data_IF_876379870953
#
_entry.id   IF_876379870953
#
_cell.length_a   1.000
_cell.length_b   1.000
_cell.length_c   1.000
_cell.angle_alpha   90.00
_cell.angle_beta   90.00
_cell.angle_gamma   90.00
#
_symmetry.space_group_name_H-M   'P 1'
#
loop_
_entity.id
_entity.type
_entity.pdbx_description
1 polymer ?
#
# COMPACT_ATOMS: atom_id res chain seq x y z
N UNK A 1 5.04 -0.92 0.84
CA UNK A 1 4.30 -0.29 0.30
C UNK A 1 4.71 -1.30 -0.58
N UNK A 2 3.67 -2.02 -1.58
CA UNK A 2 3.13 -2.98 -2.56
C UNK A 2 2.01 -1.83 -3.17
N UNK A 3 2.46 -1.62 -4.66
CA UNK A 3 1.27 -1.00 -5.52
C UNK A 3 1.16 -1.97 -7.19
N UNK A 4 -0.03 -1.95 -7.33
CA UNK A 4 -0.40 -2.00 -8.42
C UNK A 4 -1.45 -1.05 -9.45
N UNK A 5 -1.12 -0.70 -10.85
CA UNK A 5 -1.32 0.67 -11.34
C UNK A 5 -1.38 0.07 -12.95
N UNK A 6 -2.41 0.92 -13.35
CA UNK A 6 -3.16 0.61 -14.88
C UNK A 6 -4.51 1.08 -14.99
N UNK A 7 -4.76 0.58 -16.24
CA UNK A 7 -6.22 0.60 -16.72
C UNK A 7 -6.50 -0.21 -16.38
N UNK A 8 -8.67 -0.30 -16.00
CA UNK A 8 -9.27 -1.07 -16.01
C UNK A 8 -9.67 -2.23 -16.59
N UNK A 9 -8.85 -3.20 -16.56
CA UNK A 9 -8.42 -4.62 -17.19
C UNK A 9 -8.06 -5.40 -16.81
N UNK A 10 -9.38 -5.95 -15.77
CA UNK A 10 -9.26 -7.11 -14.85
C UNK A 10 -8.37 -8.21 -14.83
N UNK A 11 -8.59 -8.95 -16.23
CA UNK A 11 -7.88 -10.47 -16.62
C UNK A 11 -6.28 -9.63 -17.05
N UNK A 12 -6.54 -8.69 -18.18
CA UNK A 12 -5.51 -8.40 -18.67
C UNK A 12 -3.91 -8.00 -18.20
N UNK A 13 -4.22 -7.18 -17.28
CA UNK A 13 -3.40 -6.44 -16.18
C UNK A 13 -3.18 -7.52 -15.02
N UNK A 14 -4.07 -8.49 -15.03
CA UNK A 14 -3.35 -9.54 -13.83
C UNK A 14 -4.00 -8.58 -12.19
N UNK A 15 -5.06 -8.16 -12.50
CA UNK A 15 -5.59 -7.34 -11.20
C UNK A 15 -5.81 -8.78 -10.02
N UNK A 16 -6.53 -9.83 -11.06
CA UNK A 16 -7.16 -10.77 -10.34
C UNK A 16 -6.02 -11.79 -9.52
N UNK A 17 -4.47 -11.84 -10.62
CA UNK A 17 -3.74 -12.63 -10.17
C UNK A 17 -3.09 -11.47 -8.79
N UNK A 18 -2.68 -10.04 -8.79
CA UNK A 18 -2.36 -9.59 -7.48
C UNK A 18 -3.19 -9.87 -6.21
N UNK A 19 -4.85 -9.37 -6.62
CA UNK A 19 -5.42 -9.76 -5.23
C UNK A 19 -5.44 -11.19 -4.64
N UNK A 20 -5.72 -11.99 -5.37
CA UNK A 20 -5.17 -13.61 -5.03
C UNK A 20 -3.88 -13.99 -4.22
N UNK A 21 -2.77 -13.18 -5.18
CA UNK A 21 -1.43 -13.57 -4.24
C UNK A 21 -1.81 -12.99 -3.02
N UNK A 22 -1.92 -11.59 -2.85
CA UNK A 22 -2.44 -10.81 -1.75
C UNK A 22 -3.05 -11.78 -0.51
N UNK A 23 -4.30 -12.28 -0.67
CA UNK A 23 -4.88 -13.10 0.19
C UNK A 23 -3.96 -14.03 0.53
N UNK A 24 -3.69 -14.86 0.03
CA UNK A 24 -2.90 -15.82 0.11
C UNK A 24 -1.47 -15.85 1.22
N UNK A 25 -0.55 -14.13 0.82
CA UNK A 25 0.86 -13.82 1.19
C UNK A 25 -0.29 -13.51 2.40
N UNK A 26 -1.52 -12.61 2.94
CA UNK A 26 -2.17 -12.47 3.97
C UNK A 26 -1.95 -13.72 4.66
N UNK A 27 -2.64 -14.85 4.75
CA UNK A 27 -2.55 -16.02 5.70
C UNK A 27 -1.09 -16.65 5.68
N UNK A 28 -0.35 -16.86 5.16
CA UNK A 28 1.33 -17.02 4.89
C UNK A 28 1.45 -16.31 6.24
N UNK A 29 1.31 -15.06 6.24
CA UNK A 29 2.58 -14.37 7.19
C UNK A 29 1.36 -14.32 8.70
N UNK A 30 0.37 -14.34 8.48
CA UNK A 30 -0.25 -14.90 9.83
C UNK A 30 0.17 -15.98 10.44
N UNK A 31 0.11 -16.92 9.80
CA UNK A 31 0.74 -18.30 10.26
C UNK A 31 2.09 -18.67 10.70
N UNK A 32 3.44 -17.53 10.43
CA UNK A 32 4.51 -16.87 10.50
C UNK A 32 4.17 -16.16 11.87
N UNK A 33 3.11 -15.63 12.50
CA UNK A 33 3.36 -14.40 13.22
C UNK A 33 4.19 -13.19 12.82
N UNK A 34 4.40 -12.48 11.22
CA UNK A 34 5.05 -12.11 11.03
C UNK A 34 4.61 -10.36 11.59
N UNK A 35 5.48 -9.64 12.35
CA UNK A 35 4.87 -8.43 12.87
C UNK A 35 5.22 -7.00 11.93
N UNK A 36 5.36 -7.50 10.43
CA UNK A 36 5.19 -6.52 9.10
C UNK A 36 4.16 -6.31 8.88
N UNK A 37 3.75 -5.21 8.65
CA UNK A 37 2.26 -4.85 7.71
C UNK A 37 3.04 -4.16 6.36
N UNK A 38 1.79 -4.96 5.55
CA UNK A 38 2.54 -4.39 4.41
C UNK A 38 1.13 -4.19 3.42
N UNK A 39 0.93 -2.83 3.39
CA UNK A 39 0.10 -1.64 2.53
C UNK A 39 0.59 -1.66 0.92
N UNK A 40 -1.02 -2.28 0.46
CA UNK A 40 -1.08 -3.06 -0.96
C UNK A 40 -1.99 -2.14 -1.87
N UNK A 41 -1.70 -1.44 -2.91
CA UNK A 41 -2.29 -0.44 -3.23
C UNK A 41 -2.29 -1.03 -4.63
N UNK A 42 -4.15 -0.59 -5.15
CA UNK A 42 -4.50 -0.59 -6.37
C UNK A 42 -4.98 0.61 -7.12
N UNK A 43 -4.23 1.15 -7.91
CA UNK A 43 -4.37 2.63 -8.28
C UNK A 43 -5.01 2.41 -9.70
N UNK A 44 -6.38 2.09 -10.11
CA UNK A 44 -6.82 1.65 -10.87
C UNK A 44 -8.05 2.35 -11.23
N UNK A 45 -8.41 3.45 -11.90
CA UNK A 45 -9.39 4.43 -11.91
C UNK A 45 -10.91 3.58 -12.57
N UNK A 46 -11.86 3.47 -12.21
CA UNK A 46 -13.13 3.59 -12.50
C UNK A 46 -14.26 4.55 -12.02
N UNK A 47 -15.50 3.85 -12.27
CA UNK A 47 -16.55 5.28 -12.05
C UNK A 47 -16.60 5.16 -10.62
N UNK A 48 -16.62 6.29 -10.31
CA UNK A 48 -16.84 6.33 -8.67
C UNK A 48 -17.95 7.59 -8.41
N UNK A 49 -18.37 8.10 -7.33
CA UNK A 49 -19.28 8.86 -7.13
C UNK A 49 -18.66 10.03 -6.11
N UNK A 50 -18.06 9.75 -4.69
CA UNK A 50 -17.49 10.49 -3.62
C UNK A 50 -16.69 9.52 -3.26
N UNK A 51 -15.39 10.47 -2.44
CA UNK A 51 -14.73 9.92 -1.25
C UNK A 51 -15.28 9.60 -0.12
N UNK A 52 -15.36 8.01 0.25
CA UNK A 52 -15.92 7.79 1.41
C UNK A 52 -15.91 8.76 2.47
N UNK A 53 -16.81 8.91 3.43
CA UNK A 53 -16.82 10.10 4.42
C UNK A 53 -16.35 9.80 5.62
N UNK A 54 -16.08 8.34 6.04
CA UNK A 54 -15.58 7.61 6.85
C UNK A 54 -13.63 8.11 6.63
N UNK A 55 -13.50 8.24 5.31
CA UNK A 55 -11.52 8.30 4.87
C UNK A 55 -11.54 9.79 5.58
N UNK A 56 -12.46 10.80 4.74
CA UNK A 56 -12.34 12.29 4.76
C UNK A 56 -12.25 12.45 6.78
N UNK A 57 -12.95 12.01 7.13
CA UNK A 57 -12.91 12.36 8.77
C UNK A 57 -11.83 11.75 9.34
N UNK A 58 -11.21 10.55 9.00
CA UNK A 58 -9.85 9.83 9.55
C UNK A 58 -9.00 11.41 9.25
N UNK A 59 -8.92 11.10 8.26
CA UNK A 59 -7.54 12.35 7.77
C UNK A 59 -7.79 13.45 8.43
N UNK A 60 -8.99 14.28 8.64
CA UNK A 60 -9.13 15.18 9.65
C UNK A 60 -8.85 15.33 10.93
N UNK A 61 -9.36 13.75 11.45
CA UNK A 61 -8.66 13.63 12.66
C UNK A 61 -7.48 13.69 12.99
N UNK A 62 -6.53 13.08 12.06
CA UNK A 62 -5.38 12.62 11.91
C UNK A 62 -4.61 13.87 11.86
N UNK A 63 -5.22 14.94 11.11
CA UNK A 63 -4.48 15.86 10.85
C UNK A 63 -4.28 17.04 12.14
N UNK A 64 -5.59 17.23 12.45
CA UNK A 64 -5.70 17.58 14.07
C UNK A 64 -5.18 17.31 15.00
N UNK A 65 -4.85 15.73 14.92
CA UNK A 65 -3.78 15.39 16.34
C UNK A 65 -2.07 15.86 15.74
N UNK A 66 -1.66 15.92 14.30
CA UNK A 66 -0.45 16.24 14.26
C UNK A 66 -0.26 17.87 13.72
N UNK A 67 -1.34 18.32 13.92
CA UNK A 67 -1.47 20.16 13.76
C UNK A 67 -0.81 20.41 15.52
N UNK A 68 -1.46 19.22 16.63
CA UNK A 68 -1.49 19.70 17.86
C UNK A 68 -0.58 19.29 18.90
N UNK A 69 -0.09 18.52 17.83
CA UNK A 69 1.59 18.33 18.05
C UNK A 69 3.06 18.98 17.90
N UNK A 70 2.40 19.07 16.78
CA UNK A 70 3.88 20.65 15.94
C UNK A 70 3.83 22.12 16.88
N UNK A 71 2.59 22.11 17.50
CA UNK A 71 2.11 23.68 18.31
C UNK A 71 3.32 23.39 19.69
N UNK A 72 3.75 21.97 20.04
CA UNK A 72 4.07 21.99 21.06
C UNK A 72 5.49 21.37 21.07
N UNK A 73 6.48 21.16 19.97
CA UNK A 73 7.36 20.95 19.36
C UNK A 73 8.55 21.68 19.91
N UNK A 74 8.39 22.70 20.34
CA UNK A 74 9.43 23.84 20.94
C UNK A 74 9.60 23.38 22.20
N UNK A 75 8.49 23.38 22.83
CA UNK A 75 8.90 22.61 24.18
C UNK A 75 9.45 21.59 24.70
N UNK A 76 8.87 20.77 23.80
CA UNK A 76 9.28 19.16 23.59
C UNK A 76 11.17 18.98 23.67
N UNK A 77 11.13 19.83 22.79
CA UNK A 77 12.91 19.90 22.14
C UNK A 77 13.66 20.51 23.61
N UNK A 78 12.99 21.75 24.06
CA UNK A 78 14.23 22.06 24.97
C UNK A 78 13.57 21.24 26.59
N UNK A 79 12.71 20.88 26.56
CA UNK A 79 12.24 19.84 27.62
C UNK A 79 13.23 18.24 27.24
N UNK A 80 13.47 17.89 26.23
CA UNK A 80 14.32 16.70 25.82
C UNK A 80 16.07 17.21 26.28
N UNK A 81 16.25 18.60 25.50
CA UNK A 81 17.43 18.77 25.73
C UNK A 81 18.38 19.28 27.31
N UNK A 82 16.76 19.48 28.14
CA UNK A 82 17.48 20.07 29.68
C UNK A 82 17.23 18.70 30.24
N UNK A 83 16.20 17.80 29.69
CA UNK A 83 16.46 15.80 30.80
C UNK A 83 18.06 15.52 30.11
N UNK A 84 18.26 15.52 28.95
CA UNK A 84 19.63 15.19 28.40
C UNK A 84 20.78 15.95 29.75
N UNK A 85 20.84 17.16 29.54
CA UNK A 85 22.05 17.90 30.84
C UNK A 85 21.87 17.57 31.91
N UNK A 86 20.87 17.33 32.33
CA UNK A 86 20.20 17.10 33.70
C UNK A 86 20.20 15.63 34.16
N UNK A 87 20.93 14.67 33.50
CA UNK A 87 20.34 13.23 33.46
C UNK A 87 19.06 12.84 33.71
N UNK A 88 18.26 13.15 33.56
CA UNK A 88 16.77 13.07 33.94
C UNK A 88 16.70 11.42 33.22
N UNK A 89 15.30 10.67 33.18
CA UNK A 89 15.02 10.24 32.43
C UNK A 89 13.88 10.62 31.81
N UNK A 90 13.98 10.58 30.49
CA UNK A 90 12.73 10.66 29.46
C UNK A 90 11.76 9.75 29.46
N UNK A 91 10.62 10.87 30.02
CA UNK A 91 9.22 10.21 29.92
C UNK A 91 8.47 11.22 29.58
N UNK A 92 7.08 10.83 28.98
CA UNK A 92 5.78 11.66 28.38
C UNK A 92 5.44 13.06 29.17
N UNK A 93 5.49 12.53 30.32
CA UNK A 93 5.32 13.89 31.42
C UNK A 93 5.92 14.68 31.90
N UNK A 94 7.26 14.26 31.71
CA UNK A 94 8.55 15.61 31.50
C UNK A 94 8.56 16.04 30.16
N UNK A 95 7.83 15.61 28.85
CA UNK A 95 8.16 16.64 27.80
C UNK A 95 7.14 17.38 27.34
N UNK A 96 5.68 16.55 28.22
CA UNK A 96 4.53 17.39 27.31
C UNK A 96 3.87 17.70 29.25
N UNK A 97 3.11 19.20 29.00
CA UNK A 97 2.41 18.95 29.91
C UNK A 97 0.77 18.75 30.05
N UNK A 98 0.29 18.08 31.50
CA UNK A 98 -0.44 17.29 31.64
C UNK A 98 -2.41 17.37 31.00
N UNK A 99 -2.30 19.08 30.88
CA UNK A 99 -3.37 19.54 29.73
C UNK A 99 -3.09 18.92 28.19
N UNK A 100 -2.15 19.16 27.93
CA UNK A 100 -1.68 18.59 26.40
C UNK A 100 -1.91 17.04 26.27
N UNK A 101 -1.05 16.57 27.02
CA UNK A 101 -1.80 14.43 27.27
C UNK A 101 -3.24 13.98 27.57
N UNK A 102 -3.68 15.33 28.20
CA UNK A 102 -5.58 14.88 28.71
C UNK A 102 -6.56 15.36 27.43
N UNK A 103 -5.82 16.46 26.66
CA UNK A 103 -6.56 16.63 25.47
C UNK A 103 -6.03 15.73 24.28
N UNK A 104 -4.67 15.13 23.91
CA UNK A 104 -4.20 14.39 23.20
C UNK A 104 -4.67 12.89 23.38
N UNK A 105 -5.34 12.89 24.19
CA UNK A 105 -6.10 10.97 24.93
C UNK A 105 -7.36 11.31 24.53
N UNK A 106 -8.14 12.74 24.17
CA UNK A 106 -9.68 12.60 24.05
C UNK A 106 -9.21 12.63 22.10
N UNK A 107 -8.08 13.41 21.82
CA UNK A 107 -7.90 13.63 20.11
C UNK A 107 -7.79 12.35 19.53
N UNK A 108 -6.67 11.54 20.00
CA UNK A 108 -6.88 9.59 19.92
C UNK A 108 -8.06 8.75 19.99
N UNK A 109 -8.72 8.86 20.78
CA UNK A 109 -10.01 8.54 20.93
C UNK A 109 -11.05 8.73 20.03
N UNK A 110 -10.54 9.89 19.32
CA UNK A 110 -11.68 10.33 18.43
C UNK A 110 -11.21 9.30 17.31
N UNK A 111 -10.07 10.03 16.98
CA UNK A 111 -9.58 8.89 15.67
C UNK A 111 -9.71 7.46 15.91
N UNK A 112 -9.83 6.75 16.97
CA UNK A 112 -9.31 4.98 16.75
C UNK A 112 -10.85 4.63 16.85
N UNK A 113 -11.31 4.25 15.74
CA UNK A 113 -12.25 3.74 15.67
C UNK A 113 -12.76 2.31 15.52
N UNK A 114 -14.14 1.92 15.93
CA UNK A 114 -14.50 0.41 15.77
C UNK A 114 -14.86 -0.58 14.13
N UNK A 115 -13.87 -1.30 13.98
CA UNK A 115 -14.15 -1.58 12.88
C UNK A 115 -13.05 -1.66 11.64
N UNK A 116 -13.14 -2.47 10.72
CA UNK A 116 -12.18 -2.73 9.80
C UNK A 116 -11.84 -1.20 8.58
N UNK A 117 -10.74 -0.70 8.56
CA UNK A 117 -10.74 0.41 7.45
C UNK A 117 -11.62 -0.24 6.17
N UNK A 118 -12.44 0.58 5.24
CA UNK A 118 -12.25 0.70 4.23
C UNK A 118 -11.33 -0.26 3.24
N UNK A 119 -11.82 -1.07 2.22
CA UNK A 119 -11.27 -1.43 1.38
C UNK A 119 -10.69 -0.51 0.34
N UNK A 120 -11.96 0.15 -0.35
CA UNK A 120 -11.81 1.38 -1.45
C UNK A 120 -12.17 2.73 -0.61
N UNK A 121 -10.72 3.49 -1.20
CA UNK A 121 -11.18 5.09 -0.41
C UNK A 121 -12.39 5.95 -1.14
N UNK A 122 -12.58 5.24 -2.34
CA UNK A 122 -14.40 6.12 -2.77
C UNK A 122 -15.74 4.99 -2.86
N UNK A 123 -16.76 5.84 -2.86
CA UNK A 123 -17.96 4.94 -3.06
C UNK A 123 -17.88 4.59 -4.77
N UNK A 124 -17.77 3.65 -5.19
CA UNK A 124 -17.67 3.63 -6.24
C UNK A 124 -19.50 3.51 -6.90
N UNK A 125 -19.95 3.60 -7.83
CA UNK A 125 -21.15 3.57 -8.66
C UNK A 125 -21.41 2.16 -8.84
N UNK A 126 -20.62 1.42 -9.34
CA UNK A 126 -20.61 -0.32 -9.28
C UNK A 126 -20.55 -1.08 -8.14
N UNK A 127 -21.66 -0.66 -7.53
CA UNK A 127 -21.73 -1.57 -5.97
C UNK A 127 -20.99 -3.33 -5.87
N UNK A 128 -21.66 -3.95 -7.53
CA UNK A 128 -20.40 -5.38 -7.95
C UNK A 128 -19.31 -5.49 -8.84
N UNK A 129 -18.74 -4.09 -8.35
CA UNK A 129 -17.05 -3.85 -9.00
C UNK A 129 -16.15 -5.24 -8.83
N UNK A 130 -15.99 -5.34 -10.13
CA UNK A 130 -15.15 -6.47 -9.97
C UNK A 130 -13.57 -6.75 -8.98
N UNK A 131 -13.25 -5.51 -8.87
CA UNK A 131 -12.16 -5.38 -7.64
C UNK A 131 -12.59 -5.64 -6.64
N UNK A 132 -13.94 -5.21 -6.40
CA UNK A 132 -14.39 -5.09 -5.19
C UNK A 132 -14.32 -6.80 -4.39
N UNK A 133 -15.09 -7.15 -5.15
CA UNK A 133 -15.26 -8.61 -5.36
C UNK A 133 -14.42 -9.32 -4.97
N UNK A 134 -13.61 -9.54 -5.85
CA UNK A 134 -12.07 -10.12 -5.44
C UNK A 134 -11.35 -10.03 -4.79
N UNK A 135 -11.68 -8.54 -4.08
CA UNK A 135 -10.50 -8.35 -2.82
C UNK A 135 -11.56 -9.41 -1.41
N UNK A 136 -13.02 -9.00 -1.71
CA UNK A 136 -13.62 -9.54 -0.99
C UNK A 136 -13.58 -11.42 -0.34
N UNK A 137 -13.82 -12.09 -1.69
CA UNK A 137 -13.70 -13.37 -1.97
C UNK A 137 -11.97 -14.05 -1.79
N UNK A 138 -11.09 -12.84 -1.82
CA UNK A 138 -10.03 -13.23 -1.19
C UNK A 138 -9.68 -13.33 0.37
N UNK A 139 -10.58 -12.83 0.84
CA UNK A 139 -10.89 -13.04 2.55
C UNK A 139 -9.51 -11.20 2.51
N UNK A 140 -9.31 -10.33 1.91
CA UNK A 140 -8.67 -9.24 2.70
C UNK A 140 -9.93 -8.44 2.91
N UNK A 141 -9.96 -7.86 4.51
CA UNK A 141 -10.80 -7.13 4.61
C UNK A 141 -10.29 -6.16 5.72
N UNK A 142 -8.93 -5.83 5.71
CA UNK A 142 -8.25 -4.63 6.35
C UNK A 142 -8.26 -5.26 8.02
N UNK A 143 -8.64 -6.06 8.24
CA UNK A 143 -9.02 -6.35 10.04
C UNK A 143 -7.62 -6.27 10.91
N UNK A 144 -7.83 -6.19 11.73
CA UNK A 144 -6.68 -5.75 12.76
C UNK A 144 -5.58 -6.56 13.15
N UNK A 145 -6.05 -8.00 12.51
CA UNK A 145 -4.82 -9.59 12.74
C UNK A 145 -4.26 -9.06 11.30
N UNK A 146 -4.86 -8.54 10.08
CA UNK A 146 -3.98 -8.93 9.00
C UNK A 146 -3.02 -8.19 8.88
N UNK A 147 -1.97 -8.75 8.65
CA UNK A 147 -0.43 -8.18 8.03
C UNK A 147 -0.67 -7.63 6.72
N UNK A 148 -1.33 -7.71 5.86
CA UNK A 148 -1.90 -7.11 4.63
C UNK A 148 -2.98 -6.16 4.79
N UNK A 149 -2.94 -5.05 4.36
CA UNK A 149 -3.59 -4.03 4.43
C UNK A 149 -3.92 -3.73 3.07
N UNK A 150 -5.52 -3.63 2.63
CA UNK A 150 -5.23 -3.53 0.96
C UNK A 150 -5.90 -2.41 0.89
N UNK A 151 -5.83 -1.02 -0.51
CA UNK A 151 -5.88 -0.10 -0.22
C UNK A 151 -6.36 -0.24 -2.38
N UNK A 152 -7.94 0.10 -2.48
CA UNK A 152 -8.24 0.64 -3.57
C UNK A 152 -8.23 1.78 -3.57
N UNK A 153 -7.74 2.36 -4.73
CA UNK A 153 -7.86 3.86 -4.95
C UNK A 153 -8.30 4.22 -6.33
N UNK A 154 -9.63 4.24 -6.94
CA UNK A 154 -10.00 4.02 -8.21
C UNK A 154 -9.53 5.24 -8.78
N UNK A 155 -9.06 6.33 -8.48
CA UNK A 155 -8.55 7.78 -9.27
C UNK A 155 -7.76 7.60 -9.60
N UNK A 156 -7.46 8.65 -11.10
CA UNK A 156 -5.97 8.88 -11.10
C UNK A 156 -5.22 9.76 -10.38
N UNK A 157 -3.74 9.33 -10.10
CA UNK A 157 -3.16 10.37 -9.17
C UNK A 157 -2.69 11.15 -10.16
N UNK A 158 -3.62 12.50 -9.27
CA UNK A 158 -2.93 13.92 -10.09
C UNK A 158 -2.26 14.90 -9.51
N UNK A 159 -1.84 14.56 -8.03
CA UNK A 159 -1.48 15.63 -7.46
C UNK A 159 -2.27 16.45 -5.93
N UNK A 160 -3.66 16.64 -6.73
CA UNK A 160 -4.84 17.50 -6.37
C UNK A 160 -6.58 16.73 -6.11
N UNK A 161 -5.84 14.92 -5.76
CA UNK A 161 -6.83 14.16 -5.56
C UNK A 161 -7.50 14.61 -4.19
N UNK A 162 -7.24 15.40 -3.27
CA UNK A 162 -7.96 15.32 -1.95
C UNK A 162 -7.91 14.43 -1.08
N UNK A 163 -6.69 13.15 -0.99
CA UNK A 163 -6.57 12.00 -0.37
C UNK A 163 -4.77 12.53 -0.14
N UNK A 164 -4.38 11.17 -0.91
CA UNK A 164 -2.71 11.17 -1.24
C UNK A 164 -1.82 12.43 -1.59
N UNK A 165 -2.34 13.44 -2.38
CA UNK A 165 -2.05 14.56 -2.93
C UNK A 165 -0.85 14.10 -3.56
N UNK A 166 -0.70 13.53 -4.23
CA UNK A 166 0.72 12.64 -4.85
C UNK A 166 0.62 12.60 -6.78
N UNK A 167 0.94 12.83 -7.53
CA UNK A 167 1.20 12.65 -8.45
C UNK A 167 1.83 11.29 -8.89
N UNK A 168 1.34 10.91 -10.27
CA UNK A 168 1.76 9.08 -10.36
C UNK A 168 3.16 8.53 -9.83
N UNK A 169 4.02 9.61 -10.34
CA UNK A 169 5.71 9.12 -9.96
C UNK A 169 6.06 9.79 -8.45
N UNK A 170 6.06 10.37 -8.20
CA UNK A 170 5.57 10.37 -6.34
C UNK A 170 5.20 9.58 -5.43
N UNK A 171 4.26 8.55 -5.59
CA UNK A 171 3.80 8.03 -4.90
C UNK A 171 3.91 6.61 -5.77
N UNK A 172 4.74 6.50 -6.96
CA UNK A 172 5.53 5.16 -7.53
C UNK A 172 7.32 5.05 -6.52
N UNK A 173 7.63 5.98 -6.69
CA UNK A 173 9.09 6.77 -5.83
C UNK A 173 8.87 6.52 -4.23
N UNK A 174 7.60 6.60 -3.53
CA UNK A 174 7.43 6.46 -2.51
C UNK A 174 7.05 4.96 -1.91
N UNK A 175 7.09 3.88 -3.33
CA UNK A 175 6.89 2.31 -3.15
C UNK A 175 8.36 1.76 -3.05
N UNK A 176 7.93 0.42 -2.62
CA UNK A 176 8.62 -0.32 -2.42
C UNK A 176 8.81 -1.34 -3.39
N UNK A 177 7.78 -1.96 -4.17
CA UNK A 177 7.70 -2.85 -4.91
C UNK A 177 6.22 -2.50 -6.03
N UNK A 178 6.56 -2.59 -7.50
CA UNK A 178 5.57 -2.51 -8.19
C UNK A 178 4.99 -4.07 -8.98
N UNK A 179 3.76 -4.84 -8.82
CA UNK A 179 3.22 -5.73 -9.22
C UNK A 179 2.93 -5.72 -10.74
N UNK A 180 2.78 -5.80 -11.95
CA UNK A 180 2.52 -5.81 -12.69
C UNK A 180 2.25 -7.12 -13.91
N UNK A 181 1.49 -8.07 -12.99
CA UNK A 181 0.82 -9.89 -13.45
C UNK A 181 0.36 -9.60 -14.75
N UNK A 182 0.59 -9.03 -15.70
CA UNK A 182 -0.08 -9.03 -17.00
C UNK A 182 0.05 -10.15 -18.03
N UNK A 183 -1.36 -10.47 -18.38
CA UNK A 183 -1.77 -11.47 -19.42
C UNK A 183 -1.10 -11.53 -20.99
N UNK A 184 -1.11 -9.75 -21.39
CA UNK A 184 -0.90 -9.47 -22.25
C UNK A 184 -0.36 -7.93 -21.86
N UNK A 185 0.65 -7.90 -22.47
CA UNK A 185 1.51 -6.35 -22.47
C UNK A 185 2.21 -6.39 -23.61
N UNK A 186 2.09 -5.03 -24.72
CA UNK A 186 3.32 -5.79 -25.97
C UNK A 186 4.18 -5.16 -25.39
N UNK A 187 5.00 -3.74 -24.54
CA UNK A 187 5.82 -3.74 -23.98
C UNK A 187 5.92 -4.04 -22.67
N UNK A 188 5.10 -3.28 -22.13
CA UNK A 188 5.05 -2.43 -20.52
C UNK A 188 5.89 -1.69 -19.77
N UNK A 189 5.24 0.04 -19.87
CA UNK A 189 6.06 0.77 -19.65
C UNK A 189 5.65 1.27 -18.00
N UNK A 190 5.36 0.81 -16.90
CA UNK A 190 4.62 0.64 -16.11
C UNK A 190 5.95 0.08 -15.10
N UNK A 191 6.25 -1.26 -15.71
CA UNK A 191 7.59 -1.72 -14.66
C UNK A 191 8.69 -1.65 -15.34
N UNK A 192 9.06 -0.67 -16.43
CA UNK A 192 9.87 0.40 -16.88
C UNK A 192 10.08 1.44 -16.43
N UNK A 193 9.08 2.26 -16.24
CA UNK A 193 9.32 3.21 -15.23
C UNK A 193 9.11 3.25 -13.88
N UNK A 194 8.85 2.08 -13.26
CA UNK A 194 9.33 1.62 -11.47
C UNK A 194 10.74 1.77 -11.49
N UNK A 195 11.45 0.87 -12.46
CA UNK A 195 12.46 0.45 -12.72
C UNK A 195 13.52 1.77 -12.67
N UNK A 196 13.66 2.44 -13.49
CA UNK A 196 13.43 3.75 -13.58
C UNK A 196 14.43 4.88 -12.61
N UNK A 197 13.18 4.73 -11.63
CA UNK A 197 12.55 5.60 -10.66
C UNK A 197 13.54 4.82 -9.29
N UNK A 198 14.01 3.51 -9.14
CA UNK A 198 14.65 2.81 -8.81
C UNK A 198 13.81 1.76 -7.42
N UNK A 199 12.85 1.75 -8.25
CA UNK A 199 11.49 0.80 -7.66
C UNK A 199 11.51 -0.43 -7.93
N UNK A 200 11.57 -1.18 -7.36
CA UNK A 200 11.40 -2.55 -7.47
C UNK A 200 10.21 -3.42 -8.66
N UNK A 201 10.25 -4.24 -9.01
CA UNK A 201 8.67 -4.27 -10.29
C UNK A 201 8.69 -6.03 -10.46
N UNK A 202 7.84 -6.51 -10.53
CA UNK A 202 7.36 -7.94 -11.24
C UNK A 202 6.30 -7.51 -12.64
N UNK A 203 6.86 -8.42 -13.34
CA UNK A 203 5.80 -7.98 -14.69
C UNK A 203 6.50 -9.91 -15.25
N UNK A 204 5.64 -10.33 -16.03
CA UNK A 204 5.36 -11.56 -16.88
C UNK A 204 6.26 -11.21 -18.35
N UNK A 205 6.43 -12.74 -18.47
CA UNK A 205 7.04 -13.90 -19.97
C UNK A 205 6.45 -13.15 -20.83
N UNK A 206 4.66 -12.47 -20.52
CA UNK A 206 4.43 -12.41 -21.31
C UNK A 206 4.11 -10.55 -21.94
N UNK A 207 4.65 -10.18 -21.60
CA UNK A 207 5.30 -8.56 -21.27
C UNK A 207 6.18 -8.51 -22.04
N UNK A 208 6.98 -7.80 -23.34
CA UNK A 208 8.01 -7.22 -23.91
C UNK A 208 8.87 -6.95 -23.22
N UNK A 209 8.60 -6.40 -22.34
CA UNK A 209 9.89 -5.72 -21.04
C UNK A 209 10.36 -7.02 -20.37
N UNK A 210 9.52 -7.37 -19.50
CA UNK A 210 9.52 -8.83 -19.09
C UNK A 210 10.49 -10.22 -20.10
N UNK A 211 9.82 -10.17 -20.95
CA UNK A 211 10.75 -11.24 -22.31
C UNK A 211 12.15 -10.71 -22.39
N UNK A 212 12.31 -9.10 -22.52
CA UNK A 212 13.67 -8.93 -22.64
C UNK A 212 14.52 -9.37 -21.37
N UNK A 213 13.93 -9.32 -20.23
CA UNK A 213 14.79 -9.42 -18.84
C UNK A 213 15.02 -10.85 -18.67
N UNK A 214 14.15 -11.80 -19.13
CA UNK A 214 13.74 -13.42 -19.20
C UNK A 214 15.19 -14.01 -20.56
N UNK A 215 15.62 -13.05 -21.45
CA UNK A 215 16.48 -13.62 -22.73
C UNK A 215 17.71 -13.59 -22.73
N UNK A 216 17.81 -12.08 -21.33
CA UNK A 216 19.10 -12.01 -21.53
C UNK A 216 19.97 -11.93 -20.15
N UNK A 217 19.20 -11.90 -19.20
CA UNK A 217 19.77 -12.26 -17.46
C UNK A 217 18.68 -13.27 -17.38
N UNK A 218 19.59 -14.00 -16.35
CA UNK A 218 19.44 -15.12 -15.13
C UNK A 218 18.57 -14.16 -13.98
N UNK A 219 17.85 -14.83 -13.08
CA UNK A 219 16.77 -14.32 -12.40
C UNK A 219 17.75 -13.44 -10.81
N UNK A 220 18.54 -13.67 -10.72
CA UNK A 220 20.02 -13.89 -10.26
C UNK A 220 20.52 -12.39 -10.64
N UNK A 221 21.10 -12.11 -11.57
CA UNK A 221 21.37 -11.02 -12.04
C UNK A 221 21.07 -9.59 -12.50
N UNK A 222 19.28 -9.68 -12.10
CA UNK A 222 18.67 -8.52 -12.66
C UNK A 222 18.02 -7.95 -11.23
N UNK A 223 19.06 -7.55 -9.99
CA UNK A 223 18.24 -7.24 -8.79
C UNK A 223 17.17 -5.79 -8.89
N UNK A 224 16.27 -6.33 -8.50
CA UNK A 224 15.14 -5.40 -8.60
C UNK A 224 13.94 -5.41 -9.40
N UNK A 225 14.27 -6.21 -10.46
CA UNK A 225 13.21 -6.75 -11.91
C UNK A 225 13.03 -8.67 -11.22
N UNK A 226 11.79 -8.91 -11.35
CA UNK A 226 10.87 -9.83 -10.82
C UNK A 226 10.45 -10.48 -12.60
N UNK A 227 10.21 -11.59 -13.18
CA UNK A 227 9.86 -11.93 -14.07
C UNK A 227 9.07 -13.21 -13.99
N UNK A 228 7.90 -13.26 -13.78
CA UNK A 228 7.05 -14.24 -13.34
C UNK A 228 6.65 -15.26 -14.70
N UNK A 229 7.01 -16.38 -14.76
CA UNK A 229 6.68 -17.73 -15.62
C UNK A 229 5.25 -17.85 -15.76
N UNK A 230 4.53 -16.96 -17.06
CA UNK A 230 3.33 -17.23 -17.19
C UNK A 230 2.63 -17.62 -18.22
N UNK A 231 3.57 -17.88 -19.47
CA UNK A 231 3.36 -18.86 -20.39
C UNK A 231 3.21 -20.13 -20.38
N UNK A 232 2.08 -20.63 -20.79
CA UNK A 232 1.62 -22.62 -20.39
C UNK A 232 1.53 -22.76 -18.75
N UNK A 233 1.58 -21.86 -18.16
CA UNK A 233 1.26 -22.23 -16.44
C UNK A 233 0.11 -21.93 -16.16
N UNK A 234 -0.74 -22.61 -15.25
CA UNK A 234 -2.13 -22.44 -14.54
C UNK A 234 -1.99 -21.15 -13.78
N UNK A 235 -3.53 -20.53 -13.37
CA UNK A 235 -3.89 -19.10 -12.88
C UNK A 235 -3.33 -19.44 -11.36
N UNK A 236 -3.56 -20.59 -10.75
CA UNK A 236 -2.77 -20.52 -9.72
C UNK A 236 -1.28 -21.10 -9.10
N UNK A 237 -0.67 -21.42 -10.37
CA UNK A 237 1.32 -21.35 -10.66
C UNK A 237 1.71 -20.34 -10.38
N UNK A 238 0.85 -19.08 -11.54
CA UNK A 238 1.10 -17.48 -11.60
C UNK A 238 0.80 -16.94 -9.89
N UNK A 239 -0.22 -17.51 -9.27
CA UNK A 239 -0.77 -16.67 -8.07
C UNK A 239 1.18 -17.12 -6.75
N UNK A 240 1.22 -18.30 -7.14
CA UNK A 240 1.79 -19.21 -6.16
C UNK A 240 3.04 -18.65 -6.58
N UNK A 241 3.86 -17.94 -7.52
CA UNK A 241 5.03 -18.05 -8.22
C UNK A 241 5.30 -15.76 -6.86
N UNK A 242 4.00 -15.50 -7.82
CA UNK A 242 3.84 -14.02 -7.10
C UNK A 242 4.15 -14.09 -5.43
N UNK A 243 3.07 -15.10 -4.92
CA UNK A 243 3.30 -15.22 -3.63
C UNK A 243 4.78 -15.10 -2.80
N UNK A 244 5.56 -16.18 -3.60
CA UNK A 244 6.98 -16.38 -3.21
C UNK A 244 7.80 -15.12 -3.40
N UNK A 245 7.49 -14.22 -4.46
CA UNK A 245 8.21 -13.25 -4.68
C UNK A 245 7.80 -12.15 -3.79
N UNK A 246 6.53 -11.81 -3.19
CA UNK A 246 6.27 -11.06 -2.12
C UNK A 246 6.96 -11.32 -0.81
N UNK A 247 7.12 -12.41 -0.22
CA UNK A 247 7.24 -13.31 0.91
C UNK A 247 8.26 -12.74 1.02
N UNK A 248 9.47 -13.25 0.01
CA UNK A 248 11.18 -12.92 -0.21
C UNK A 248 10.96 -11.71 -0.04
N UNK A 249 10.78 -10.78 -0.71
CA UNK A 249 10.84 -9.06 -0.64
C UNK A 249 10.49 -8.34 0.64
N UNK A 250 9.51 -9.58 1.23
CA UNK A 250 8.87 -8.77 2.33
C UNK A 250 9.94 -8.60 3.95
#
# INVERSE_FOLDING_TARGET
>A
IYFLAGRYEFRDKGIDIYIKALGKLNEKLKQEKSRKTIIAFIWVPANFRNIKTQILENKTLFQDIKEALEEVMGDVEKNMIYSFVSNKKIAKEILFEDNFLTEMKIRVARFVRKGNPPVATHDLYDENDTILREIYESNLKNGEDDPVKIIYYPIYLSGADGLLNLNYYEAMQGSHLGIFPSYYEPWGYTPLEAGALGVASVTTDLAGFGRYFCTECSQSETPGIYVLKRLNKSHDDVVQQLVEVMFTYS
#
